data_IF_011607512670
#
_entry.id   IF_011607512670
#
_cell.length_a   1.000
_cell.length_b   1.000
_cell.length_c   1.000
_cell.angle_alpha   90.00
_cell.angle_beta   90.00
_cell.angle_gamma   90.00
#
_symmetry.space_group_name_H-M   'P 1'
#
loop_
_entity.id
_entity.type
_entity.pdbx_description
1 polymer ?
#
# COMPACT_ATOMS: atom_id res chain seq x y z
N UNK A 1 9.72 12.86 -5.81
CA UNK A 1 9.96 11.45 -6.40
C UNK A 1 10.37 10.78 -4.42
N UNK A 2 11.11 10.83 -3.82
CA UNK A 2 11.55 10.25 -2.60
C UNK A 2 10.16 10.62 -1.64
N UNK A 3 9.36 11.57 -2.00
CA UNK A 3 8.26 11.63 -0.52
C UNK A 3 7.36 10.60 -1.06
N UNK A 4 7.58 10.15 -2.50
CA UNK A 4 5.97 9.41 -2.48
C UNK A 4 6.19 7.96 -1.82
N UNK A 5 7.30 7.59 -1.64
CA UNK A 5 7.74 6.04 -1.26
C UNK A 5 7.40 6.46 0.43
N UNK A 6 7.89 7.46 0.71
CA UNK A 6 7.68 8.05 2.68
C UNK A 6 6.13 8.06 2.50
N UNK A 7 5.94 8.58 1.53
CA UNK A 7 3.64 8.43 2.09
C UNK A 7 3.13 6.94 1.99
N UNK A 8 3.87 6.42 1.63
CA UNK A 8 3.06 4.85 1.08
C UNK A 8 3.47 3.94 2.96
N UNK A 9 4.82 4.67 3.34
CA UNK A 9 5.46 3.84 4.67
C UNK A 9 4.13 4.71 6.00
N UNK A 10 3.69 5.98 5.45
CA UNK A 10 3.18 6.71 6.55
C UNK A 10 1.79 6.00 7.03
N UNK A 11 1.30 5.78 6.10
CA UNK A 11 -0.39 5.45 5.66
C UNK A 11 -0.96 3.80 6.14
N UNK A 12 -0.11 3.45 6.45
CA UNK A 12 -0.89 2.20 7.75
C UNK A 12 -1.06 2.20 8.93
N UNK A 13 -1.30 3.45 9.20
CA UNK A 13 -1.32 3.47 10.82
C UNK A 13 -2.65 4.21 10.88
N UNK A 14 -3.43 3.69 11.44
CA UNK A 14 -4.51 4.37 12.39
C UNK A 14 -5.91 3.86 12.02
N UNK A 15 -6.52 3.03 11.84
CA UNK A 15 -7.92 2.55 12.47
C UNK A 15 -8.10 3.06 14.02
N UNK A 16 -8.02 3.36 14.72
CA UNK A 16 -7.78 3.65 16.12
C UNK A 16 -9.19 3.48 16.45
N UNK A 17 -10.04 2.50 16.48
CA UNK A 17 -11.43 2.40 17.12
C UNK A 17 -10.81 2.03 19.16
N UNK A 18 -11.06 2.94 19.53
CA UNK A 18 -11.32 2.74 20.81
C UNK A 18 -12.07 1.73 21.15
N UNK A 19 -11.87 0.33 22.02
CA UNK A 19 -12.79 -0.51 22.31
C UNK A 19 -12.20 -1.41 23.51
N UNK A 20 -12.79 -1.95 24.31
CA UNK A 20 -12.51 -3.02 25.05
C UNK A 20 -12.78 -4.30 24.16
N UNK A 21 -12.11 -4.66 22.96
CA UNK A 21 -12.32 -5.71 22.52
C UNK A 21 -11.19 -6.44 22.16
N UNK A 22 -11.54 -7.93 22.27
CA UNK A 22 -10.61 -9.08 22.07
C UNK A 22 -9.31 -8.56 21.50
N UNK A 23 -8.57 -8.09 21.42
CA UNK A 23 -7.49 -8.28 20.95
C UNK A 23 -7.39 -9.56 19.26
N UNK A 24 -7.30 -10.09 19.22
CA UNK A 24 -7.42 -10.96 18.28
C UNK A 24 -8.40 -10.58 17.14
N UNK A 25 -9.98 -10.43 17.53
CA UNK A 25 -10.71 -9.53 16.38
C UNK A 25 -11.01 -8.25 16.62
N UNK A 26 -10.47 -7.43 17.54
CA UNK A 26 -10.11 -5.99 16.53
C UNK A 26 -8.59 -6.16 15.39
N UNK A 27 -7.67 -7.57 15.63
CA UNK A 27 -6.61 -7.66 14.69
C UNK A 27 -6.85 -7.84 13.58
N UNK A 28 -8.05 -8.91 13.20
CA UNK A 28 -8.82 -9.92 12.44
C UNK A 28 -9.31 -8.89 11.04
N UNK A 29 -10.18 -8.05 12.38
CA UNK A 29 -11.57 -7.17 11.23
C UNK A 29 -10.59 -5.69 10.66
N UNK A 30 -9.75 -5.42 11.82
CA UNK A 30 -8.92 -3.90 11.38
C UNK A 30 -8.10 -4.39 10.04
N UNK A 31 -7.30 -5.79 9.94
CA UNK A 31 -6.63 -5.84 8.36
C UNK A 31 -7.76 -6.50 7.55
N UNK A 32 -8.53 -7.31 7.95
CA UNK A 32 -9.94 -7.27 6.75
C UNK A 32 -10.52 -5.74 6.16
N UNK A 33 -11.20 -5.18 7.06
CA UNK A 33 -11.38 -3.60 6.67
C UNK A 33 -10.23 -2.58 5.74
N UNK A 34 -9.42 -2.94 6.50
CA UNK A 34 -7.70 -2.13 5.53
C UNK A 34 -7.54 -2.76 4.16
N UNK A 35 -7.73 -3.83 4.08
CA UNK A 35 -7.83 -4.53 2.79
C UNK A 35 -8.76 -4.25 1.56
N UNK A 36 -10.28 -4.65 2.47
CA UNK A 36 -11.46 -4.00 1.38
C UNK A 36 -11.26 -2.93 1.14
N UNK A 37 -10.94 -2.23 2.13
CA UNK A 37 -10.77 -0.80 1.45
C UNK A 37 -9.91 -0.24 0.13
N UNK A 38 -8.43 -1.48 0.33
CA UNK A 38 -7.50 -0.73 -0.92
C UNK A 38 -8.15 -1.49 -1.49
N UNK A 39 -8.91 -2.38 -1.92
CA UNK A 39 -9.83 -3.85 -3.25
C UNK A 39 -10.57 -2.59 -3.99
N UNK A 40 -11.05 -2.04 -2.83
CA UNK A 40 -12.73 -1.33 -3.09
C UNK A 40 -11.86 0.20 -3.99
N UNK A 41 -10.54 0.67 -3.78
CA UNK A 41 -10.31 2.01 -3.82
C UNK A 41 -11.07 3.13 -3.14
N UNK A 42 -11.70 2.19 -1.55
CA UNK A 42 -12.64 3.51 -0.83
C UNK A 42 -11.01 3.68 0.46
N UNK A 43 -10.29 4.81 -0.18
CA UNK A 43 -9.09 5.23 0.86
C UNK A 43 -9.32 6.52 1.54
N UNK A 44 -10.63 6.73 1.47
CA UNK A 44 -11.17 7.70 2.69
C UNK A 44 -11.31 7.01 3.98
N UNK A 45 -11.27 5.66 4.40
CA UNK A 45 -11.51 5.05 5.08
C UNK A 45 -10.32 4.79 6.06
N UNK A 46 -8.86 5.29 5.10
CA UNK A 46 -7.59 4.47 5.70
C UNK A 46 -6.75 6.17 6.46
N UNK A 47 -7.78 6.83 7.17
CA UNK A 47 -7.55 7.86 7.76
C UNK A 47 -5.90 8.82 7.36
N UNK A 48 -5.98 8.62 6.13
CA UNK A 48 -4.82 9.49 5.31
C UNK A 48 -4.96 10.95 4.93
N UNK A 49 -4.10 11.52 4.82
CA UNK A 49 -3.95 12.91 4.39
C UNK A 49 -4.32 13.05 2.34
N UNK A 50 -4.92 13.72 2.18
CA UNK A 50 -4.98 13.88 0.75
C UNK A 50 -3.79 14.02 -0.27
N UNK A 51 -2.47 14.36 -0.04
CA UNK A 51 -1.42 13.53 -0.88
C UNK A 51 -1.25 12.12 -0.57
N UNK A 52 -1.23 11.53 0.40
CA UNK A 52 -1.12 10.20 0.63
C UNK A 52 -2.22 9.10 -0.27
N UNK A 53 -3.64 9.51 0.07
CA UNK A 53 -4.61 8.87 -0.95
C UNK A 53 -4.40 9.37 -2.40
N UNK A 54 -3.88 10.67 -2.67
CA UNK A 54 -3.23 10.67 -4.21
C UNK A 54 -2.46 9.64 -4.55
N UNK A 55 -1.61 9.47 -3.57
CA UNK A 55 -0.60 8.18 -3.92
C UNK A 55 -0.85 6.96 -4.42
N UNK A 56 -2.10 6.72 -3.19
CA UNK A 56 -2.43 5.14 -3.36
C UNK A 56 -3.41 5.05 -4.65
N UNK A 57 -4.36 6.24 -5.24
CA UNK A 57 -5.01 5.58 -6.61
C UNK A 57 -4.20 5.47 -7.23
N UNK A 58 -2.83 6.02 -7.63
CA UNK A 58 -2.21 5.25 -8.55
C UNK A 58 -2.03 3.97 -8.18
N UNK A 59 -1.89 2.83 -7.26
CA UNK A 59 -1.97 1.54 -7.31
C UNK A 59 -3.50 0.86 -7.53
N UNK A 60 -4.58 1.74 -8.02
CA UNK A 60 -5.54 1.20 -7.35
C UNK A 60 -5.81 0.19 -8.44
N UNK A 61 -5.59 0.07 -9.25
CA UNK A 61 -5.31 -1.70 -10.50
C UNK A 61 -4.95 -2.48 -10.29
N UNK A 62 -3.52 -2.15 -8.98
CA UNK A 62 -2.86 -3.61 -8.70
C UNK A 62 -3.71 -4.08 -7.30
N UNK A 63 -4.18 -3.10 -6.72
CA UNK A 63 -5.36 -3.32 -5.06
C UNK A 63 -5.84 -4.36 -5.52
N UNK A 64 -6.60 -4.34 -6.85
CA UNK A 64 -7.77 -4.96 -7.56
C UNK A 64 -7.53 -6.00 -7.70
N UNK A 65 -6.03 -6.94 -7.94
CA UNK A 65 -5.35 -7.85 -8.42
C UNK A 65 -4.73 -8.42 -6.84
N UNK A 66 -4.82 -7.76 -5.90
CA UNK A 66 -3.97 -8.24 -4.55
C UNK A 66 -5.24 -9.19 -3.80
N UNK A 67 -4.46 -10.64 -3.98
CA UNK A 67 -5.43 -11.10 -2.94
C UNK A 67 -4.51 -11.95 -1.55
N UNK A 68 -5.62 -12.08 -0.69
CA UNK A 68 -5.04 -12.39 0.64
C UNK A 68 -6.08 -13.55 1.23
N UNK A 69 -5.24 -14.27 2.07
CA UNK A 69 -5.57 -15.12 3.40
C UNK A 69 -4.67 -15.50 4.38
N UNK A 70 -6.48 -14.90 5.40
CA UNK A 70 -5.93 -15.28 6.68
C UNK A 70 -5.45 -16.64 7.06
N UNK A 71 -3.88 -17.14 7.67
CA UNK A 71 -3.72 -17.97 8.02
C UNK A 71 -4.48 -18.49 9.66
N UNK A 72 -3.94 -17.45 10.43
CA UNK A 72 -3.99 -17.68 12.00
C UNK A 72 -3.96 -16.32 12.50
N UNK A 73 -4.80 -15.97 13.64
CA UNK A 73 -4.56 -15.21 14.38
C UNK A 73 -4.02 -15.40 15.80
N UNK A 74 -2.93 -15.14 16.54
CA UNK A 74 -2.23 -15.19 17.67
C UNK A 74 -2.27 -14.20 18.69
N UNK A 75 -2.49 -14.54 19.75
CA UNK A 75 -2.42 -13.40 20.92
C UNK A 75 -0.98 -13.80 21.49
N UNK A 76 0.08 -13.40 21.44
CA UNK A 76 1.33 -13.37 21.88
C UNK A 76 1.37 -13.19 23.15
N UNK A 77 1.16 -12.44 23.49
CA UNK A 77 0.24 -11.51 25.28
C UNK A 77 -0.77 -10.77 24.93
N UNK A 78 -1.10 -10.12 26.15
CA UNK A 78 -2.42 -9.12 26.50
C UNK A 78 -2.48 -7.94 25.92
N UNK A 79 -0.70 -7.25 25.68
CA UNK A 79 -0.92 -5.84 24.51
C UNK A 79 -0.04 -6.53 23.05
N UNK A 80 -0.05 -8.08 22.77
CA UNK A 80 0.19 -7.98 21.57
C UNK A 80 -0.31 -9.15 20.67
N UNK A 81 -0.63 -9.40 19.50
CA UNK A 81 -1.30 -9.79 18.67
C UNK A 81 -0.79 -10.04 17.30
N UNK A 82 -0.58 -11.32 16.78
CA UNK A 82 -0.17 -11.72 15.56
C UNK A 82 -0.86 -11.88 14.33
N UNK A 83 -1.36 -11.70 13.19
CA UNK A 83 -2.04 -11.97 12.23
C UNK A 83 -1.15 -12.61 11.08
N UNK A 84 -1.12 -13.93 10.96
CA UNK A 84 -0.56 -14.36 9.88
C UNK A 84 -1.13 -14.73 8.82
N UNK A 85 -0.36 -14.16 7.96
CA UNK A 85 -1.25 -13.48 6.55
C UNK A 85 -0.11 -14.43 5.04
N UNK A 86 -0.98 -15.05 4.23
CA UNK A 86 -0.48 -15.20 3.21
C UNK A 86 -1.04 -13.96 2.12
N UNK A 87 -0.23 -13.33 1.15
CA UNK A 87 -0.80 -12.50 0.35
C UNK A 87 -0.24 -12.68 -1.11
N UNK A 88 -1.12 -12.72 -1.98
CA UNK A 88 -0.73 -12.62 -3.74
C UNK A 88 -1.14 -11.24 -3.87
N UNK A 89 0.49 -10.98 -4.61
CA UNK A 89 -0.14 -9.69 -5.59
C UNK A 89 0.96 -9.31 -6.83
N UNK A 90 0.57 -8.31 -7.77
CA UNK A 90 1.50 -8.44 -8.75
C UNK A 90 2.59 -7.65 -8.76
N UNK A 91 3.97 -8.36 -9.41
CA UNK A 91 5.11 -7.33 -9.60
C UNK A 91 5.10 -6.18 -10.16
N UNK A 92 5.32 -5.55 -9.69
CA UNK A 92 5.42 -4.06 -10.37
C UNK A 92 7.03 -3.34 -10.33
N UNK A 93 7.56 -4.41 -9.65
CA UNK A 93 9.12 -4.24 -9.54
C UNK A 93 9.92 -3.36 -11.20
N UNK A 94 9.52 -3.67 -12.31
CA UNK A 94 9.93 -3.39 -13.77
C UNK A 94 9.01 -1.58 -14.01
N UNK A 95 7.68 -1.95 -13.45
CA UNK A 95 7.27 -0.34 -13.81
C UNK A 95 7.78 0.77 -13.78
N UNK A 96 8.72 0.88 -12.58
CA UNK A 96 9.75 2.09 -12.06
C UNK A 96 10.65 2.42 -13.56
N UNK A 97 11.13 1.23 -14.10
CA UNK A 97 11.81 1.76 -15.38
C UNK A 97 11.03 1.96 -16.91
N UNK A 98 10.22 1.36 -16.64
CA UNK A 98 8.73 2.28 -18.00
C UNK A 98 8.70 3.61 -17.63
N UNK A 99 8.52 3.86 -16.41
CA UNK A 99 8.25 5.15 -15.68
C UNK A 99 9.17 6.59 -16.19
N UNK A 100 10.95 5.52 -15.71
CA UNK A 100 12.10 6.40 -16.07
C UNK A 100 11.72 6.54 -17.69
N UNK A 101 11.58 5.46 -18.36
CA UNK A 101 11.76 5.77 -20.03
C UNK A 101 10.61 6.61 -20.24
N UNK A 102 9.20 6.60 -20.07
CA UNK A 102 8.40 7.85 -20.44
C UNK A 102 9.09 9.19 -20.14
N UNK A 103 9.33 9.26 -18.59
CA UNK A 103 10.05 10.77 -18.12
C UNK A 103 11.12 11.00 -19.16
N UNK A 104 12.25 10.34 -19.68
CA UNK A 104 12.90 10.87 -20.85
C UNK A 104 12.40 11.07 -22.28
N UNK A 105 11.54 9.98 -22.62
CA UNK A 105 10.82 10.78 -23.41
C UNK A 105 10.19 11.81 -23.76
N UNK A 106 9.67 12.27 -22.94
CA UNK A 106 8.42 13.55 -22.57
C UNK A 106 9.24 14.44 -22.03
N UNK A 107 10.92 14.33 -21.67
CA UNK A 107 10.92 15.92 -21.13
C UNK A 107 10.81 16.93 -21.58
N UNK A 108 11.27 17.24 -22.95
CA UNK A 108 10.34 18.06 -23.29
C UNK A 108 9.54 19.11 -22.92
N UNK A 109 8.19 18.19 -22.96
CA UNK A 109 6.80 18.37 -22.82
C UNK A 109 7.16 19.15 -21.76
N UNK A 110 7.53 18.68 -20.44
CA UNK A 110 7.89 19.82 -19.10
C UNK A 110 8.70 20.35 -19.04
N UNK A 111 9.49 20.95 -20.05
CA UNK A 111 10.21 22.70 -20.30
C UNK A 111 9.15 23.18 -20.21
N UNK A 112 9.63 24.13 -19.57
CA UNK A 112 8.81 25.77 -18.89
C UNK A 112 7.53 25.51 -18.50
N UNK A 113 7.18 24.39 -17.79
CA UNK A 113 6.11 24.27 -17.15
C UNK A 113 6.02 24.66 -15.56
N UNK A 114 5.79 24.81 -14.54
CA UNK A 114 5.59 25.46 -13.16
C UNK A 114 5.73 23.47 -12.04
N UNK A 115 6.30 23.72 -11.38
CA UNK A 115 6.62 22.65 -10.22
C UNK A 115 5.28 21.76 -10.08
N UNK A 116 4.52 22.41 -9.61
CA UNK A 116 3.02 21.66 -9.85
C UNK A 116 2.34 20.94 -10.84
N UNK A 117 2.61 21.38 -12.38
CA UNK A 117 2.25 20.71 -13.98
C UNK A 117 3.15 19.53 -13.99
N UNK A 118 4.64 19.83 -13.48
CA UNK A 118 5.53 19.02 -13.56
C UNK A 118 5.09 17.48 -12.90
N UNK A 119 4.54 17.82 -11.25
CA UNK A 119 4.32 16.60 -10.77
C UNK A 119 3.14 16.15 -11.13
N UNK A 120 1.75 16.82 -11.48
CA UNK A 120 0.64 16.27 -12.01
C UNK A 120 1.29 15.13 -12.82
N UNK A 121 2.19 16.14 -13.97
CA UNK A 121 2.46 15.13 -15.28
C UNK A 121 3.19 13.44 -14.72
N UNK A 122 4.02 13.90 -14.13
CA UNK A 122 4.74 12.84 -13.31
C UNK A 122 4.21 11.85 -13.10
N UNK A 123 2.95 11.86 -12.23
CA UNK A 123 2.21 11.17 -11.69
C UNK A 123 0.98 10.76 -12.30
N UNK A 124 0.59 10.85 -13.27
CA UNK A 124 0.16 10.67 -14.61
C UNK A 124 1.57 9.20 -15.55
N UNK A 125 2.32 9.87 -15.85
CA UNK A 125 2.98 8.47 -16.37
C UNK A 125 3.69 8.11 -15.40
N UNK A 126 3.71 8.15 -13.87
CA UNK A 126 3.74 7.16 -13.03
C UNK A 126 2.33 5.95 -12.78
N UNK A 127 1.28 6.70 -13.26
CA UNK A 127 -0.09 5.64 -13.17
C UNK A 127 -0.15 4.95 -14.71
N UNK A 128 0.34 5.34 -15.59
CA UNK A 128 0.73 4.86 -16.95
C UNK A 128 1.13 4.11 -17.03
N UNK A 129 2.15 3.71 -16.37
CA UNK A 129 3.59 3.08 -16.22
C UNK A 129 3.17 1.66 -15.59
N UNK A 130 2.65 1.94 -14.48
CA UNK A 130 1.67 0.84 -13.68
C UNK A 130 0.67 0.08 -14.27
N UNK A 131 -0.07 0.85 -15.12
CA UNK A 131 -1.29 0.21 -15.94
C UNK A 131 -0.71 -0.62 -16.84
N UNK A 132 0.55 0.20 -17.64
CA UNK A 132 0.89 -0.53 -18.63
C UNK A 132 1.73 -2.02 -18.12
N UNK A 133 1.75 -1.81 -17.07
CA UNK A 133 2.53 -3.21 -16.38
C UNK A 133 1.30 -3.97 -15.51
N UNK A 134 0.63 -3.99 -15.49
CA UNK A 134 -0.71 -4.57 -15.15
C UNK A 134 -1.47 -5.11 -16.01
N UNK A 135 -1.10 -4.47 -17.01
CA UNK A 135 -1.77 -5.40 -18.56
C UNK A 135 -1.00 -5.96 -19.66
N UNK A 136 0.28 -6.07 -19.03
CA UNK A 136 1.62 -7.33 -19.52
C UNK A 136 0.68 -8.57 -19.43
N UNK A 137 1.16 -9.55 -20.64
CA UNK A 137 0.43 -10.63 -20.94
C UNK A 137 1.55 -11.72 -19.98
N UNK A 138 2.29 -10.95 -20.08
CA UNK A 138 3.80 -11.76 -18.68
C UNK A 138 3.64 -11.42 -17.58
N UNK A 139 2.98 -10.60 -16.72
CA UNK A 139 2.62 -10.19 -15.70
C UNK A 139 2.84 -11.38 -14.51
N UNK A 140 3.84 -11.13 -13.56
CA UNK A 140 4.31 -11.89 -13.09
C UNK A 140 3.44 -11.85 -11.04
N UNK A 141 3.35 -12.52 -10.90
CA UNK A 141 2.37 -12.69 -8.98
C UNK A 141 3.43 -13.11 -8.22
N UNK A 142 3.41 -12.22 -7.15
CA UNK A 142 4.85 -12.89 -6.00
C UNK A 142 3.64 -13.23 -5.20
N UNK A 143 4.06 -14.19 -4.13
CA UNK A 143 3.77 -14.52 -2.79
C UNK A 143 3.94 -14.36 -1.93
N UNK A 144 3.87 -14.00 -0.64
CA UNK A 144 4.32 -13.96 0.80
C UNK A 144 3.62 -14.09 1.86
N UNK A 145 4.25 -14.70 3.13
CA UNK A 145 4.04 -15.37 3.98
C UNK A 145 4.39 -14.63 5.57
N UNK A 146 3.56 -13.66 6.26
CA UNK A 146 4.12 -13.07 7.15
C UNK A 146 3.27 -12.49 8.51
N UNK A 147 3.69 -12.08 9.16
CA UNK A 147 2.71 -11.63 10.81
C UNK A 147 2.91 -10.15 10.61
N UNK A 148 1.44 -9.84 10.35
CA UNK A 148 0.94 -8.06 10.86
C UNK A 148 0.71 -8.59 11.93
N UNK A 149 1.78 -7.31 13.07
CA UNK A 149 1.88 -7.29 14.42
C UNK A 149 0.63 -6.44 14.54
N UNK A 150 0.16 -6.15 15.68
CA UNK A 150 -0.87 -5.98 16.32
C UNK A 150 -0.12 -4.82 17.79
N UNK A 151 -0.29 -4.30 18.58
CA UNK A 151 0.33 -3.86 19.86
C UNK A 151 -1.13 -2.71 20.54
N UNK A 152 -1.02 -3.02 22.03
CA UNK A 152 -1.84 -1.97 22.63
C UNK A 152 -1.19 -0.91 23.26
N UNK A 153 -1.48 0.11 22.48
CA UNK A 153 -0.49 1.60 23.11
C UNK A 153 -1.89 2.19 23.56
N UNK A 154 -1.39 2.86 25.21
CA UNK A 154 -2.35 3.54 26.02
C UNK A 154 -3.68 3.47 25.94
N UNK A 155 -4.01 1.96 26.08
CA UNK A 155 -4.87 1.11 25.88
C UNK A 155 -5.77 0.78 24.41
N UNK A 156 -5.40 1.41 23.24
CA UNK A 156 -5.86 0.79 22.07
C UNK A 156 -4.98 0.10 21.34
N UNK A 157 -5.59 -0.92 20.30
CA UNK A 157 -4.79 -1.30 19.66
C UNK A 157 -4.62 -0.77 18.15
N UNK A 158 -3.08 -0.66 17.53
CA UNK A 158 -2.76 -0.43 16.38
C UNK A 158 -1.88 -1.29 15.76
N UNK A 159 -2.03 -1.53 14.59
CA UNK A 159 -0.93 -1.71 13.84
C UNK A 159 0.88 -1.44 14.27
N UNK A 160 1.49 -2.19 14.60
CA UNK A 160 3.16 -1.42 14.63
C UNK A 160 3.20 -1.35 13.43
N UNK A 161 4.45 -0.30 13.05
CA UNK A 161 4.85 0.71 12.01
C UNK A 161 5.72 0.39 11.57
N UNK A 162 6.83 -0.95 12.00
CA UNK A 162 7.62 -1.89 11.31
C UNK A 162 7.09 -2.75 10.90
N UNK A 163 6.13 -3.18 9.87
CA UNK A 163 5.25 -4.14 8.91
C UNK A 163 5.74 -4.05 7.59
N UNK A 164 7.39 -3.79 7.73
CA UNK A 164 8.17 -4.02 6.06
C UNK A 164 7.56 -4.84 5.20
N UNK A 165 7.37 -6.04 5.64
CA UNK A 165 6.97 -6.88 4.78
C UNK A 165 5.49 -6.19 4.05
N UNK A 166 4.68 -6.20 5.14
CA UNK A 166 3.25 -5.42 4.40
C UNK A 166 3.61 -4.13 3.79
N UNK A 167 4.35 -3.28 3.67
CA UNK A 167 4.52 -1.91 3.21
C UNK A 167 5.19 -2.72 1.75
N UNK A 168 5.97 -3.87 1.37
CA UNK A 168 6.41 -4.25 0.35
C UNK A 168 5.25 -4.26 -0.46
N UNK A 169 4.55 -5.43 0.26
CA UNK A 169 3.59 -6.13 -0.43
C UNK A 169 2.50 -4.82 -1.23
N UNK A 170 1.77 -3.94 -0.31
CA UNK A 170 1.16 -2.74 -0.77
C UNK A 170 1.99 -1.98 -1.72
N UNK A 171 3.14 -2.10 -1.90
CA UNK A 171 3.72 -0.84 -2.78
C UNK A 171 4.09 -1.93 -4.03
N UNK A 172 3.77 -3.41 -3.97
CA UNK A 172 3.66 -4.36 -4.78
C UNK A 172 5.31 -4.61 -5.43
N UNK A 173 5.99 -4.48 -4.47
CA UNK A 173 7.47 -4.41 -4.91
C UNK A 173 7.98 -3.33 -5.70
N UNK A 174 7.29 -2.00 -6.23
CA UNK A 174 7.70 -1.09 -6.72
C UNK A 174 8.84 -0.57 -6.13
N UNK A 175 10.04 -0.79 -6.98
CA UNK A 175 11.44 0.21 -6.88
C UNK A 175 11.36 1.50 -7.99
N UNK A 176 11.62 2.50 -7.54
CA UNK A 176 12.43 3.67 -8.65
C UNK A 176 13.49 3.58 -8.59
#
# INVERSE_FOLDING_TARGET
MKKILSIIVGLILMLTLASCQNGKKFAENDFKESMEALQKGDFSKLNSDKESVEALQVFSGAYKKLTYKINKVTEESKDKVLVNVTMKYPDLSEAGKIFQNKLLKESQKLEGKSDAEIEKQSMQFLKESIDEKLNDKNLKYLEETFDMVYVKQNGKWELEGNNLQFIKVVSFNYKM
#
